data_IF_063923111205
#
_entry.id   IF_063923111205
#
_cell.length_a   1.000
_cell.length_b   1.000
_cell.length_c   1.000
_cell.angle_alpha   90.00
_cell.angle_beta   90.00
_cell.angle_gamma   90.00
#
_symmetry.space_group_name_H-M   'P 1'
#
loop_
_entity.id
_entity.type
_entity.pdbx_description
1 polymer ?
#
# COMPACT_ATOMS: atom_id res chain seq x y z
N UNK A 1 -2.31 11.58 15.57
CA UNK A 1 -2.13 11.26 14.92
C UNK A 1 -2.13 11.77 13.65
N UNK A 2 -1.64 11.10 12.51
CA UNK A 2 -1.41 11.89 11.26
C UNK A 2 -2.27 11.27 10.58
N UNK A 3 -3.00 12.12 9.35
CA UNK A 3 -3.97 11.86 8.65
C UNK A 3 -3.27 11.38 7.09
N UNK A 4 -4.00 9.58 7.03
CA UNK A 4 -3.76 9.32 6.14
C UNK A 4 -4.67 9.50 5.10
N UNK A 5 -4.35 9.85 3.70
CA UNK A 5 -5.81 9.39 2.81
C UNK A 5 -5.18 8.82 1.58
N UNK A 6 -5.79 8.14 0.66
CA UNK A 6 -5.58 7.02 -0.40
C UNK A 6 -6.73 7.50 -1.58
N UNK A 7 -5.99 8.02 -2.75
CA UNK A 7 -7.30 8.28 -3.32
C UNK A 7 -6.76 7.35 -4.94
N UNK A 8 -7.84 6.85 -5.79
CA UNK A 8 -7.45 5.87 -7.07
C UNK A 8 -7.81 7.29 -7.71
N UNK A 9 -6.62 6.97 -9.30
CA UNK A 9 -6.91 7.47 -9.89
C UNK A 9 -7.03 6.27 -11.41
N UNK A 10 -7.68 6.78 -12.58
CA UNK A 10 -7.30 6.05 -13.87
C UNK A 10 -6.62 6.80 -15.32
N UNK A 11 -5.54 6.64 -15.08
CA UNK A 11 -4.86 7.17 -16.35
C UNK A 11 -4.50 6.07 -17.52
N UNK A 12 -4.43 6.66 -18.73
CA UNK A 12 -3.62 6.05 -19.59
C UNK A 12 -2.30 6.23 -19.78
N UNK A 13 -2.16 4.92 -20.20
CA UNK A 13 -0.28 4.22 -20.42
C UNK A 13 0.35 6.04 -21.12
N UNK A 14 1.65 6.50 -21.21
CA UNK A 14 2.16 7.37 -21.85
C UNK A 14 2.44 6.28 -23.36
N UNK A 15 3.16 5.17 -23.21
CA UNK A 15 4.19 4.72 -24.41
C UNK A 15 2.98 3.93 -24.99
N UNK A 16 1.51 3.45 -24.40
CA UNK A 16 0.52 2.41 -25.39
C UNK A 16 -0.63 3.03 -24.71
N UNK A 17 -1.12 4.14 -25.88
CA UNK A 17 -2.58 4.90 -25.17
C UNK A 17 -3.71 4.49 -25.43
N UNK A 18 -3.41 3.02 -25.75
CA UNK A 18 -4.47 1.91 -26.01
C UNK A 18 -5.07 0.75 -24.39
N UNK A 19 -3.83 1.28 -23.56
CA UNK A 19 -3.54 0.73 -22.64
C UNK A 19 -3.93 1.26 -21.69
N UNK A 20 -3.96 1.08 -20.34
CA UNK A 20 -4.92 1.82 -19.28
C UNK A 20 -4.13 1.40 -17.69
N UNK A 21 -4.10 2.51 -16.25
CA UNK A 21 -3.47 1.90 -14.94
C UNK A 21 -4.72 2.79 -14.37
N UNK A 22 -4.98 1.73 -13.11
CA UNK A 22 -5.07 2.62 -12.04
C UNK A 22 -4.51 2.83 -11.18
N UNK A 23 -4.31 4.03 -10.45
CA UNK A 23 -3.02 4.26 -9.76
C UNK A 23 -3.53 4.59 -8.17
N UNK A 24 -2.38 3.81 -7.06
CA UNK A 24 -3.12 4.97 -5.88
C UNK A 24 -2.08 5.58 -5.34
N UNK A 25 -2.57 7.10 -5.10
CA UNK A 25 -1.94 7.81 -4.50
C UNK A 25 -2.17 8.12 -3.27
N UNK A 26 -1.09 8.04 -2.40
CA UNK A 26 -0.88 7.94 -1.00
C UNK A 26 -0.52 9.49 -0.50
N UNK A 27 -1.09 9.91 0.31
CA UNK A 27 -0.89 11.37 1.24
C UNK A 27 -0.69 11.32 2.78
N UNK A 28 0.13 11.96 3.10
CA UNK A 28 0.15 11.74 4.84
C UNK A 28 0.04 13.23 5.50
N UNK A 29 -0.93 13.50 5.94
CA UNK A 29 -0.68 15.10 5.92
C UNK A 29 -1.29 16.30 5.27
N UNK A 30 -1.77 15.88 3.77
CA UNK A 30 -1.95 16.25 3.01
C UNK A 30 -0.65 16.27 1.78
N UNK A 31 0.68 15.53 2.42
CA UNK A 31 2.10 15.51 1.23
C UNK A 31 1.99 13.93 0.97
N UNK A 32 2.09 13.49 -0.67
CA UNK A 32 2.73 12.76 -0.88
C UNK A 32 4.26 12.25 -0.67
N UNK A 33 4.08 10.98 -0.18
CA UNK A 33 5.37 10.12 0.31
C UNK A 33 5.93 9.72 -0.71
N UNK A 34 5.68 9.95 -2.38
CA UNK A 34 6.36 8.91 -3.20
C UNK A 34 6.12 10.07 -4.41
N UNK A 35 6.94 10.32 -5.46
CA UNK A 35 7.52 10.87 -6.47
C UNK A 35 6.63 10.05 -7.40
N UNK A 36 6.87 11.10 -8.67
CA UNK A 36 5.92 10.64 -10.13
C UNK A 36 6.87 9.34 -10.47
N UNK A 37 6.20 8.34 -10.95
CA UNK A 37 6.67 7.07 -11.38
C UNK A 37 6.92 6.09 -10.86
N UNK A 38 6.83 6.46 -8.93
CA UNK A 38 6.37 5.43 -8.01
C UNK A 38 5.41 5.36 -8.04
N UNK A 39 5.07 3.26 -8.25
CA UNK A 39 3.32 3.25 -7.66
C UNK A 39 3.43 2.51 -6.74
N UNK A 40 1.68 2.69 -5.88
CA UNK A 40 1.47 2.09 -4.68
C UNK A 40 1.22 0.50 -5.42
N UNK A 41 2.11 -0.62 -4.24
CA UNK A 41 1.15 -2.50 -4.49
C UNK A 41 0.18 -2.08 -4.25
N UNK A 42 -1.12 -2.67 -4.70
CA UNK A 42 -2.26 -2.65 -3.79
C UNK A 42 -2.05 -3.62 -2.81
N UNK A 43 -1.61 -4.76 -3.19
CA UNK A 43 -1.11 -6.22 -2.32
C UNK A 43 -0.66 -5.60 -0.91
N UNK A 44 0.34 -4.96 -0.94
CA UNK A 44 1.39 -4.80 -0.21
C UNK A 44 0.31 -4.04 1.18
N UNK A 45 -0.47 -3.14 0.06
CA UNK A 45 -1.30 -1.73 1.26
C UNK A 45 -2.53 -2.28 2.07
N UNK A 46 -2.85 -3.71 1.08
CA UNK A 46 -4.10 -4.35 1.36
C UNK A 46 -3.55 -5.74 2.57
N UNK A 47 -2.36 -5.86 2.31
CA UNK A 47 -1.83 -6.96 3.31
C UNK A 47 -1.42 -6.04 4.90
N UNK A 48 -0.68 -5.08 4.60
CA UNK A 48 -0.41 -4.06 5.89
C UNK A 48 -1.43 -3.74 6.50
N UNK A 49 -2.44 -3.28 6.22
CA UNK A 49 -3.98 -2.59 6.93
C UNK A 49 -4.09 -4.34 8.19
N UNK A 50 -3.53 -4.89 8.15
CA UNK A 50 -4.22 -6.24 8.80
C UNK A 50 -2.70 -6.76 9.87
N UNK A 51 -1.80 -6.99 9.08
CA UNK A 51 -0.75 -7.48 10.21
C UNK A 51 1.02 -6.71 10.16
N UNK A 52 1.15 -6.73 11.38
CA UNK A 52 2.77 -6.31 11.43
C UNK A 52 4.02 -6.53 10.08
N UNK A 53 4.56 -5.87 10.09
CA UNK A 53 6.03 -6.53 9.15
C UNK A 53 6.53 -5.28 8.17
N UNK A 54 7.34 -5.77 7.39
CA UNK A 54 7.34 -5.12 6.17
C UNK A 54 7.24 -5.78 4.54
N UNK A 55 6.63 -4.06 4.15
CA UNK A 55 5.79 -4.23 2.91
C UNK A 55 6.97 -3.25 2.30
N UNK A 56 6.76 -3.88 0.57
CA UNK A 56 6.85 -2.77 -0.13
C UNK A 56 6.20 -2.23 -0.99
N UNK A 57 5.42 -0.81 -0.10
CA UNK A 57 4.15 -0.64 -0.67
C UNK A 57 4.23 0.16 -1.63
N UNK A 58 5.59 0.43 -2.01
CA UNK A 58 5.90 1.70 -3.37
C UNK A 58 7.28 0.66 -3.87
N UNK A 59 6.80 1.14 -5.31
CA UNK A 59 7.46 0.47 -6.66
C UNK A 59 7.94 0.68 -7.86
N UNK A 60 8.59 0.28 -8.58
CA UNK A 60 8.15 0.88 -10.43
C UNK A 60 7.46 0.13 -10.92
N UNK A 61 6.97 0.70 -11.90
CA UNK A 61 5.67 0.18 -12.64
C UNK A 61 6.24 -1.59 -13.01
N UNK A 62 7.27 -2.09 -12.79
CA UNK A 62 7.39 -3.66 -12.69
C UNK A 62 7.22 -4.07 -11.47
N UNK A 63 6.66 -3.71 -10.68
CA UNK A 63 6.53 -4.17 -8.98
C UNK A 63 7.53 -4.40 -8.25
N UNK A 64 9.16 -4.10 -9.12
CA UNK A 64 10.18 -4.44 -8.12
C UNK A 64 10.40 -3.09 -7.28
N UNK A 65 11.03 -3.14 -6.30
CA UNK A 65 11.49 -2.04 -5.44
C UNK A 65 13.06 -1.34 -5.70
N UNK A 66 13.44 -2.68 -5.74
CA UNK A 66 14.88 -2.37 -6.37
C UNK A 66 15.41 -1.44 -7.44
N UNK A 67 14.30 -1.21 -8.11
CA UNK A 67 14.80 -0.49 -9.76
C UNK A 67 14.52 1.01 -9.19
N UNK A 68 13.64 1.19 -8.07
CA UNK A 68 13.99 2.93 -7.38
C UNK A 68 14.83 3.06 -6.43
N UNK A 69 15.80 2.29 -6.51
CA UNK A 69 16.59 2.13 -4.96
C UNK A 69 16.16 1.70 -3.66
N UNK A 70 14.76 1.14 -3.62
CA UNK A 70 14.33 1.20 -2.51
C UNK A 70 14.57 -0.65 -2.02
N UNK A 71 15.50 -0.27 -1.04
CA UNK A 71 16.24 -1.79 -0.50
C UNK A 71 15.39 -2.46 0.58
N UNK A 72 15.09 -1.15 1.48
CA UNK A 72 14.27 -1.22 2.70
C UNK A 72 12.62 -0.65 2.41
N UNK A 73 11.79 -1.80 2.73
CA UNK A 73 10.29 -1.44 2.63
C UNK A 73 9.54 -0.43 3.90
N UNK A 74 8.60 -0.45 3.56
CA UNK A 74 7.52 0.16 4.78
C UNK A 74 7.53 -0.62 6.04
N UNK A 75 7.63 -0.79 7.27
CA UNK A 75 8.01 -1.25 8.54
C UNK A 75 6.63 -0.62 8.90
N UNK A 76 5.54 -1.41 9.28
CA UNK A 76 4.34 -1.49 9.63
C UNK A 76 4.21 -2.41 11.25
N UNK A 77 3.64 -1.79 12.01
CA UNK A 77 3.53 -2.24 13.56
C UNK A 77 2.30 -1.79 14.16
N UNK A 78 1.24 -2.88 14.48
CA UNK A 78 -0.24 -2.67 14.77
C UNK A 78 0.03 -2.77 16.02
N UNK A 79 -0.74 -1.42 17.00
CA UNK A 79 -1.86 -1.91 18.24
C UNK A 79 -3.10 -2.37 18.51
N UNK A 80 -3.49 -2.12 19.69
CA UNK A 80 -4.75 -1.98 18.99
C UNK A 80 -5.80 -1.28 18.52
N UNK A 81 -5.12 0.37 19.43
CA UNK A 81 -5.77 1.39 18.54
C UNK A 81 -4.98 2.40 17.37
N UNK A 82 -3.54 1.94 16.65
CA UNK A 82 -2.76 2.88 16.27
C UNK A 82 -2.32 2.04 15.17
N UNK A 83 -1.84 2.07 14.28
CA UNK A 83 -1.02 1.74 12.97
C UNK A 83 0.07 2.43 13.00
N UNK A 84 1.37 2.10 13.10
CA UNK A 84 2.10 2.64 12.89
C UNK A 84 3.47 2.40 11.69
N UNK A 85 3.66 3.61 11.20
CA UNK A 85 5.29 2.88 9.40
C UNK A 85 6.15 3.71 10.35
N UNK A 86 7.49 2.70 9.67
CA UNK A 86 8.75 3.55 9.42
C UNK A 86 9.24 3.43 8.34
N UNK A 87 10.02 4.35 8.10
CA UNK A 87 10.52 4.27 6.50
C UNK A 87 11.55 5.14 6.58
N UNK A 88 12.45 5.02 5.49
CA UNK A 88 13.51 5.81 5.18
C UNK A 88 13.19 7.15 4.14
N UNK A 89 13.25 8.01 4.10
CA UNK A 89 12.92 9.38 3.61
C UNK A 89 14.29 10.23 3.04
N UNK A 90 14.38 10.31 1.95
CA UNK A 90 13.19 10.12 0.70
C UNK A 90 12.66 8.12 0.65
N UNK A 91 11.46 7.91 0.28
CA UNK A 91 11.48 6.39 0.35
C UNK A 91 12.12 5.59 -1.21
N UNK A 92 12.41 6.43 -2.43
CA UNK A 92 13.05 6.09 -3.47
C UNK A 92 13.97 6.89 -3.67
N UNK A 93 15.07 6.46 -4.61
CA UNK A 93 16.39 7.22 -5.02
C UNK A 93 16.85 6.49 -6.00
N UNK A 94 17.86 7.15 -6.90
CA UNK A 94 18.25 6.53 -8.17
C UNK A 94 19.54 5.47 -7.50
N UNK A 95 19.24 4.30 -7.71
CA UNK A 95 20.16 2.72 -6.93
C UNK A 95 21.76 3.15 -7.82
N UNK A 96 21.86 3.88 -8.65
CA UNK A 96 23.35 4.35 -9.08
C UNK A 96 23.74 5.61 -8.21
N UNK A 97 23.32 6.35 -7.51
CA UNK A 97 23.54 7.42 -6.74
C UNK A 97 23.99 7.21 -5.47
N UNK A 98 24.87 7.71 -4.80
CA UNK A 98 24.73 7.91 -2.98
C UNK A 98 23.72 8.61 -2.21
N UNK A 99 22.92 7.72 -1.73
CA UNK A 99 21.81 8.29 -0.76
C UNK A 99 22.39 9.94 -0.13
N UNK A 100 21.54 11.09 -0.48
CA UNK A 100 21.86 12.15 0.28
C UNK A 100 21.72 12.41 1.91
N UNK A 101 22.91 13.15 2.15
CA UNK A 101 22.90 13.33 3.42
C UNK A 101 22.05 14.07 4.54
N UNK A 102 21.12 14.82 4.05
CA UNK A 102 19.95 14.55 4.56
C UNK A 102 18.91 13.37 5.00
N UNK A 103 19.11 12.30 4.12
CA UNK A 103 18.36 10.96 4.53
C UNK A 103 18.01 10.55 5.87
N UNK A 104 16.72 10.41 6.20
CA UNK A 104 16.29 9.91 7.77
C UNK A 104 15.29 9.47 7.73
N UNK A 105 15.30 8.39 9.12
CA UNK A 105 13.91 8.06 9.11
C UNK A 105 12.65 8.84 9.59
N UNK A 106 11.63 8.54 9.06
CA UNK A 106 10.58 8.88 8.40
C UNK A 106 9.41 8.19 9.86
N UNK A 107 8.66 8.62 10.99
CA UNK A 107 7.64 7.64 11.28
C UNK A 107 5.85 8.20 11.32
N UNK A 108 4.97 7.91 10.84
CA UNK A 108 3.82 7.95 11.02
C UNK A 108 3.10 7.59 11.57
N UNK A 109 1.94 7.75 12.69
CA UNK A 109 1.17 6.85 13.44
C UNK A 109 -0.67 7.30 13.23
N UNK A 110 -1.24 6.38 12.81
CA UNK A 110 -2.47 6.65 11.86
C UNK A 110 -3.32 5.86 13.20
N UNK A 111 -4.93 6.38 13.44
CA UNK A 111 -5.87 5.49 14.09
C UNK A 111 -6.05 4.22 12.93
N UNK A 112 -5.71 3.17 13.55
CA UNK A 112 -6.28 1.84 13.21
C UNK A 112 -7.41 1.64 12.57
N UNK A 113 -8.41 2.40 12.73
CA UNK A 113 -9.58 2.19 12.39
C UNK A 113 -9.90 3.29 11.12
N UNK A 114 -9.14 4.50 11.10
CA UNK A 114 -8.82 5.44 9.91
C UNK A 114 -8.03 4.62 9.05
N UNK A 115 -6.79 4.04 9.24
CA UNK A 115 -6.03 3.21 7.99
C UNK A 115 -7.02 2.09 7.58
N UNK A 116 -7.37 1.29 8.17
CA UNK A 116 -7.73 0.28 7.60
C UNK A 116 -8.95 0.90 6.34
N UNK A 117 -9.95 1.65 6.86
CA UNK A 117 -10.61 2.51 6.45
C UNK A 117 -10.27 2.93 5.04
N UNK A 118 -9.38 3.71 4.63
CA UNK A 118 -8.76 4.37 3.88
C UNK A 118 -8.24 3.21 3.12
N UNK A 119 -7.85 2.48 3.07
CA UNK A 119 -7.18 1.35 2.44
C UNK A 119 -8.53 0.24 1.72
N UNK A 120 -9.58 0.10 2.19
CA UNK A 120 -10.90 -0.49 1.79
C UNK A 120 -11.48 0.40 1.36
N UNK A 121 -11.67 1.63 1.32
CA UNK A 121 -12.34 2.61 0.39
C UNK A 121 -11.74 2.79 -1.20
N UNK A 122 -10.03 3.12 -1.29
CA UNK A 122 -9.42 2.92 -2.26
C UNK A 122 -9.83 1.57 -2.54
N UNK A 123 -9.59 0.72 -2.47
CA UNK A 123 -9.68 -0.53 -2.89
C UNK A 123 -11.04 -1.18 -3.55
N UNK A 124 -12.11 -0.28 -2.86
CA UNK A 124 -13.33 -0.15 -3.71
C UNK A 124 -13.39 0.41 -4.81
N UNK A 125 -13.13 1.52 -4.44
CA UNK A 125 -13.08 2.40 -5.62
C UNK A 125 -11.95 1.89 -7.19
N UNK A 126 -10.71 1.56 -6.59
CA UNK A 126 -10.04 0.91 -7.80
C UNK A 126 -11.02 -0.34 -8.29
N UNK A 127 -12.00 -0.77 -8.03
CA UNK A 127 -12.16 -2.29 -7.79
C UNK A 127 -13.69 -1.92 -8.74
N UNK A 128 -14.32 -0.20 -8.70
CA UNK A 128 -15.47 0.19 -9.55
C UNK A 128 -14.84 0.58 -10.61
N UNK A 129 -13.66 1.33 -10.10
CA UNK A 129 -12.78 1.68 -11.98
C UNK A 129 -12.66 0.54 -12.97
N UNK A 130 -12.10 -0.47 -12.41
CA UNK A 130 -11.87 -1.42 -13.44
C UNK A 130 -13.23 -2.16 -13.96
N UNK A 131 -14.53 -2.31 -13.18
CA UNK A 131 -15.78 -2.87 -14.16
C UNK A 131 -16.50 -1.84 -14.86
N UNK A 132 -15.84 -0.59 -14.19
CA UNK A 132 -16.37 0.29 -15.41
C UNK A 132 -15.57 1.14 -16.67
N UNK A 133 -15.01 0.60 -16.52
CA UNK A 133 -13.99 1.05 -17.56
C UNK A 133 -13.25 0.14 -18.45
N UNK A 134 -13.69 -0.18 -19.57
CA UNK A 134 -12.74 -0.79 -21.25
C UNK A 134 -12.03 0.16 -21.80
N UNK A 135 -10.81 -0.81 -22.16
CA UNK A 135 -9.47 -0.40 -22.79
C UNK A 135 -9.93 -1.25 -24.41
N UNK A 136 -8.93 -0.55 -25.04
CA UNK A 136 -8.74 -1.17 -26.13
C UNK A 136 -7.55 -2.57 -25.95
N UNK A 137 -6.58 -1.83 -25.72
CA UNK A 137 -5.34 -3.12 -24.89
C UNK A 137 -5.82 -3.29 -23.77
N UNK A 138 -4.71 -3.82 -22.56
CA UNK A 138 -4.46 -4.46 -21.06
C UNK A 138 -4.75 -2.76 -19.88
N UNK A 139 -5.66 -3.39 -19.19
CA UNK A 139 -5.34 -2.73 -18.10
C UNK A 139 -5.12 -3.04 -16.77
N UNK A 140 -4.34 -2.68 -16.08
CA UNK A 140 -3.50 -3.44 -14.49
C UNK A 140 -3.62 -2.33 -13.51
N UNK A 141 -3.83 -2.55 -12.25
CA UNK A 141 -3.47 -1.71 -11.17
C UNK A 141 -2.18 -1.74 -10.01
N UNK A 142 -1.94 -0.31 -9.68
CA UNK A 142 -0.81 -0.18 -9.03
C UNK A 142 0.36 -0.71 -10.54
N UNK A 143 1.47 -1.54 -10.06
CA UNK A 143 2.79 -1.68 -11.02
C UNK A 143 2.20 -2.77 -11.91
N UNK A 144 1.69 -3.90 -11.41
CA UNK A 144 1.73 -5.06 -12.38
C UNK A 144 0.62 -6.16 -11.73
N UNK A 145 -0.44 -5.09 -10.87
CA UNK A 145 -1.44 -5.90 -10.44
C UNK A 145 -2.90 -6.18 -11.63
N UNK A 146 -3.27 -7.50 -12.15
CA UNK A 146 -4.33 -7.35 -13.45
C UNK A 146 -5.57 -6.89 -12.10
N UNK A 147 -6.37 -6.61 -13.52
CA UNK A 147 -7.76 -6.21 -13.07
C UNK A 147 -8.56 -7.73 -12.35
N UNK A 148 -7.93 -9.08 -13.18
CA UNK A 148 -8.37 -10.56 -12.13
C UNK A 148 -7.71 -10.76 -10.92
N UNK A 149 -6.60 -10.03 -10.88
CA UNK A 149 -5.84 -10.07 -9.18
C UNK A 149 -6.22 -8.75 -8.11
N UNK A 150 -6.62 -7.47 -8.94
CA UNK A 150 -7.51 -6.68 -8.25
C UNK A 150 -8.78 -7.05 -7.83
N UNK A 151 -9.95 -7.91 -8.54
CA UNK A 151 -10.68 -8.11 -8.04
C UNK A 151 -10.76 -9.46 -7.50
N UNK A 152 -9.94 -9.95 -7.00
CA UNK A 152 -9.41 -11.09 -6.19
C UNK A 152 -8.97 -10.87 -4.72
N UNK A 153 -8.71 -9.30 -4.82
CA UNK A 153 -7.70 -8.87 -3.44
C UNK A 153 -9.18 -8.15 -2.33
N UNK A 154 -8.89 -8.98 -1.44
CA UNK A 154 -9.90 -8.20 -0.19
C UNK A 154 -9.68 -8.29 0.59
N UNK A 155 -10.36 -7.09 1.64
CA UNK A 155 -9.49 -6.84 2.79
C UNK A 155 -9.65 -7.77 4.27
N UNK A 156 -8.68 -8.16 4.43
CA UNK A 156 -8.77 -9.61 5.50
C UNK A 156 -10.18 -9.55 6.61
N UNK A 157 -11.08 -9.85 6.10
CA UNK A 157 -11.95 -10.06 7.55
C UNK A 157 -11.75 -9.98 8.84
N UNK A 158 -11.61 -9.23 9.84
CA UNK A 158 -11.54 -9.07 11.36
C UNK A 158 -11.52 -9.79 11.86
N UNK A 159 -11.19 -11.08 11.95
CA UNK A 159 -11.78 -11.99 12.92
C UNK A 159 -10.38 -12.96 13.79
N UNK A 160 -10.57 -12.35 15.03
CA UNK A 160 -9.17 -12.60 15.82
C UNK A 160 -8.84 -13.57 16.34
N UNK A 161 -7.46 -13.60 16.14
CA UNK A 161 -7.08 -14.77 16.84
C UNK A 161 -6.36 -14.33 18.75
N UNK A 162 -7.61 -13.96 19.04
CA UNK A 162 -7.39 -14.51 20.80
C UNK A 162 -7.03 -15.90 20.66
N UNK A 163 -6.57 -16.55 20.89
CA UNK A 163 -5.27 -17.74 21.77
C UNK A 163 -6.79 -17.72 22.66
N UNK A 164 -7.33 -19.07 22.55
CA UNK A 164 -8.01 -18.87 24.19
C UNK A 164 -7.29 -19.77 25.24
N UNK A 165 -7.43 -18.86 25.96
CA UNK A 165 -6.51 -18.80 27.53
C UNK A 165 -7.54 -20.36 27.68
N UNK A 166 -7.53 -21.42 27.66
CA UNK A 166 -8.08 -22.53 28.31
C UNK A 166 -7.54 -22.70 29.55
N UNK A 167 -8.35 -22.26 30.39
CA UNK A 167 -8.27 -22.64 32.03
C UNK A 167 -7.59 -23.67 32.51
N UNK A 168 -6.73 -23.55 33.76
CA UNK A 168 -6.45 -24.24 34.08
C UNK A 168 -7.50 -26.00 34.97
N UNK A 169 -7.56 -26.68 34.04
CA UNK A 169 -8.06 -28.30 34.87
C UNK A 169 -7.77 -28.29 36.24
N UNK A 170 -8.35 -27.69 37.39
CA UNK A 170 -7.92 -28.30 38.64
C UNK A 170 -9.49 -28.98 38.85
N UNK A 171 -9.47 -30.27 38.84
CA UNK A 171 -10.40 -31.10 39.02
C UNK A 171 -10.08 -31.62 40.57
N UNK A 172 -11.63 -31.71 40.98
CA UNK A 172 -12.28 -32.11 42.79
C UNK A 172 -12.34 -33.74 42.83
#
# INVERSE_FOLDING_TARGET
MNEIRISVTLSLDETHPEDAYIDFNLSVDGQFLHEPNVYVDPVDLVTSSTMSGEFFIYTCDCGDPSCLGIDDGVVVSHTADTVKWRLRNPISWPAEEPMPDWTHDAEFVFSREQYVQQVALALDHAKRLARGFAVKGVLWAGPDLSVEGLMALEMPQQGGFYAADMDEQVVH
#
